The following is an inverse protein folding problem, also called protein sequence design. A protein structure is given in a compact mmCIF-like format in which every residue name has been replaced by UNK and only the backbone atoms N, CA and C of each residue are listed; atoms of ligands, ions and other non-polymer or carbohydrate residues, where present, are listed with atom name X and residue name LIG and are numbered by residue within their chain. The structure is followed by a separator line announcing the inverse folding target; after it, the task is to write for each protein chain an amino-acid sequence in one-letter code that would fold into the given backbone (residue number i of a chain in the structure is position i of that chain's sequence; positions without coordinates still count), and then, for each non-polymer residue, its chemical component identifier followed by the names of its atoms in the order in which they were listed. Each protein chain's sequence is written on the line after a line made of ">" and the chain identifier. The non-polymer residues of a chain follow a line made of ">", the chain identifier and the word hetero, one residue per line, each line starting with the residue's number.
data_IF_728914704149
#
_entry.id   IF_728914704149
#
_cell.length_a   1.000
_cell.length_b   1.000
_cell.length_c   1.000
_cell.angle_alpha   90.00
_cell.angle_beta   90.00
_cell.angle_gamma   90.00
#
_symmetry.space_group_name_H-M   'P 1'
#
loop_
_entity.id
_entity.type
_entity.pdbx_description
1 polymer ?
#
# COMPACT_ATOMS: atom_id res chain seq x y z
N UNK A 1 8.80 -28.85 -8.44
CA UNK A 1 7.78 -27.84 -8.57
C UNK A 1 6.88 -28.09 -9.51
N UNK A 2 5.45 -27.71 -9.21
CA UNK A 2 4.63 -27.85 -9.66
C UNK A 2 4.54 -27.23 -11.44
N UNK A 3 3.98 -28.17 -12.31
CA UNK A 3 3.98 -27.50 -13.74
C UNK A 3 3.06 -26.14 -13.77
N UNK A 4 3.33 -25.52 -14.82
CA UNK A 4 2.73 -24.41 -15.18
C UNK A 4 1.62 -24.57 -15.95
N UNK A 5 0.31 -24.04 -15.46
CA UNK A 5 -1.03 -24.65 -16.03
C UNK A 5 -1.14 -22.78 -17.44
N UNK A 6 -1.11 -23.90 -18.55
CA UNK A 6 -1.71 -22.91 -19.88
C UNK A 6 -3.15 -22.70 -20.18
N UNK A 7 -3.58 -21.85 -19.92
CA UNK A 7 -5.18 -21.10 -20.12
C UNK A 7 -5.08 -20.66 -21.38
N UNK A 8 -6.12 -21.82 -22.12
CA UNK A 8 -6.41 -21.96 -23.84
C UNK A 8 -7.53 -20.66 -24.15
N UNK A 9 -6.86 -19.53 -23.90
CA UNK A 9 -7.56 -18.00 -24.57
C UNK A 9 -7.77 -17.93 -25.98
N UNK A 10 -6.44 -18.56 -26.77
CA UNK A 10 -6.65 -18.47 -27.88
C UNK A 10 -7.71 -19.45 -29.06
N UNK A 11 -7.99 -20.96 -28.24
CA UNK A 11 -8.82 -21.67 -28.62
C UNK A 11 -10.14 -21.83 -28.01
N UNK A 12 -10.09 -21.28 -26.77
CA UNK A 12 -11.43 -21.18 -26.10
C UNK A 12 -11.64 -19.72 -25.93
N UNK A 13 -11.34 -18.87 -26.19
CA UNK A 13 -11.64 -17.11 -26.15
C UNK A 13 -11.93 -17.12 -24.07
N UNK A 14 -12.70 -16.50 -24.74
CA UNK A 14 -12.86 -15.51 -22.96
C UNK A 14 -13.30 -16.24 -22.04
N UNK A 15 -14.33 -17.70 -22.19
CA UNK A 15 -14.71 -18.69 -21.32
C UNK A 15 -13.87 -19.64 -20.97
N UNK A 16 -12.84 -20.07 -21.55
CA UNK A 16 -11.45 -20.34 -20.93
C UNK A 16 -10.83 -19.26 -19.69
N UNK A 17 -10.44 -18.36 -19.56
CA UNK A 17 -10.40 -17.63 -19.08
C UNK A 17 -11.37 -17.27 -17.53
N UNK A 18 -12.68 -17.09 -17.90
CA UNK A 18 -13.63 -16.90 -16.95
C UNK A 18 -13.91 -18.23 -15.96
N UNK A 19 -13.46 -19.53 -16.66
CA UNK A 19 -13.17 -20.69 -16.19
C UNK A 19 -11.93 -20.71 -15.12
N UNK A 20 -10.75 -20.01 -15.74
CA UNK A 20 -9.67 -20.15 -14.74
C UNK A 20 -9.88 -18.98 -13.80
N UNK A 21 -10.79 -18.31 -13.55
CA UNK A 21 -11.09 -16.76 -12.87
C UNK A 21 -11.46 -17.61 -11.53
N UNK A 22 -12.61 -18.53 -11.77
CA UNK A 22 -13.52 -19.40 -10.52
C UNK A 22 -12.51 -20.12 -10.09
N UNK A 23 -11.70 -21.11 -10.82
CA UNK A 23 -11.20 -22.24 -10.09
C UNK A 23 -9.89 -21.91 -9.70
N UNK A 24 -8.73 -21.12 -9.94
CA UNK A 24 -7.53 -20.41 -9.34
C UNK A 24 -8.20 -19.17 -8.25
N UNK A 25 -9.31 -18.40 -8.47
CA UNK A 25 -9.59 -17.21 -7.71
C UNK A 25 -9.18 -15.98 -7.23
N UNK A 26 -8.65 -15.33 -9.06
CA UNK A 26 -8.03 -14.60 -9.47
C UNK A 26 -9.30 -13.32 -8.86
N UNK A 27 -10.20 -13.42 -8.72
CA UNK A 27 -11.16 -12.01 -8.49
C UNK A 27 -10.86 -11.25 -9.58
N UNK A 28 -10.77 -11.16 -10.73
CA UNK A 28 -10.97 -10.64 -11.87
C UNK A 28 -12.27 -10.30 -12.39
N UNK A 29 -12.27 -8.72 -12.65
CA UNK A 29 -13.71 -7.83 -13.17
C UNK A 29 -13.69 -8.68 -14.99
N UNK A 30 -14.66 -8.27 -15.50
CA UNK A 30 -15.41 -8.89 -16.81
C UNK A 30 -14.64 -7.41 -17.66
N UNK A 31 -14.00 -6.62 -17.31
CA UNK A 31 -12.83 -5.94 -18.28
C UNK A 31 -12.13 -6.44 -18.00
N UNK A 32 -11.18 -6.63 -16.96
CA UNK A 32 -10.10 -6.67 -16.93
C UNK A 32 -9.56 -8.33 -17.54
N UNK A 33 -11.14 -9.03 -17.34
CA UNK A 33 -11.20 -10.55 -18.37
C UNK A 33 -11.06 -9.77 -20.05
N UNK A 34 -11.90 -9.46 -20.06
CA UNK A 34 -11.88 -8.60 -21.72
C UNK A 34 -10.52 -8.12 -22.21
N UNK A 35 -9.91 -7.27 -20.88
CA UNK A 35 -8.55 -6.74 -21.23
C UNK A 35 -7.63 -7.42 -21.76
N UNK A 36 -7.62 -8.40 -20.79
CA UNK A 36 -6.87 -10.27 -20.80
C UNK A 36 -6.80 -10.70 -21.91
N UNK A 37 -7.76 -11.13 -22.45
CA UNK A 37 -8.70 -11.77 -23.81
C UNK A 37 -7.52 -11.13 -24.75
N UNK A 38 -8.06 -9.51 -24.95
CA UNK A 38 -7.33 -8.55 -26.18
C UNK A 38 -6.03 -9.11 -26.26
N UNK A 39 -5.26 -8.70 -24.95
CA UNK A 39 -3.88 -8.66 -24.95
C UNK A 39 -3.20 -9.94 -25.68
N UNK A 40 -3.85 -11.11 -24.75
CA UNK A 40 -2.81 -12.22 -25.38
C UNK A 40 -3.18 -12.58 -26.57
N UNK A 41 -4.78 -12.05 -26.81
CA UNK A 41 -4.86 -12.81 -28.76
C UNK A 41 -3.98 -11.61 -29.39
N UNK A 42 -3.30 -10.40 -29.17
CA UNK A 42 -2.57 -9.47 -29.78
C UNK A 42 -1.12 -10.05 -29.60
N UNK A 43 -0.75 -11.01 -28.44
CA UNK A 43 0.39 -11.40 -28.57
C UNK A 43 0.31 -12.88 -29.09
N UNK A 44 -0.47 -13.46 -29.61
CA UNK A 44 -0.47 -14.75 -30.16
C UNK A 44 -0.02 -15.91 -29.45
N UNK A 45 -0.15 -15.96 -27.76
CA UNK A 45 0.18 -16.92 -26.93
C UNK A 45 -1.27 -17.23 -25.99
N UNK A 46 -0.82 -17.99 -25.32
CA UNK A 46 -1.84 -18.11 -24.30
C UNK A 46 -0.94 -17.88 -23.06
N UNK A 47 -1.51 -17.28 -21.78
CA UNK A 47 -1.20 -16.98 -20.37
C UNK A 47 -1.23 -18.41 -20.08
N UNK A 48 -0.23 -18.09 -18.89
CA UNK A 48 -0.38 -19.07 -18.29
C UNK A 48 -1.08 -19.18 -16.48
N UNK A 49 -0.76 -19.54 -15.73
CA UNK A 49 -1.37 -19.58 -13.63
C UNK A 49 -0.83 -18.38 -13.42
N UNK A 50 0.28 -18.17 -13.39
CA UNK A 50 1.34 -17.18 -12.57
C UNK A 50 1.38 -16.02 -13.18
N UNK A 51 1.19 -15.87 -14.68
CA UNK A 51 0.72 -14.27 -15.05
C UNK A 51 -0.37 -13.91 -14.78
N UNK A 52 -1.48 -14.81 -14.99
CA UNK A 52 -2.85 -14.23 -14.16
C UNK A 52 -3.12 -13.88 -13.29
N UNK A 53 -1.83 -14.42 -12.63
CA UNK A 53 -2.27 -14.59 -10.47
C UNK A 53 -1.29 -12.83 -10.83
N UNK A 54 0.57 -13.02 -11.30
CA UNK A 54 0.25 -11.57 -11.14
C UNK A 54 -0.37 -10.21 -11.41
N UNK A 55 -1.44 -10.48 -12.88
CA UNK A 55 -2.01 -9.55 -13.22
C UNK A 55 -2.60 -9.06 -12.02
N UNK A 56 -3.62 -10.28 -11.69
CA UNK A 56 -5.05 -10.35 -10.47
C UNK A 56 -4.07 -9.39 -9.19
N UNK A 57 -3.09 -9.78 -8.62
CA UNK A 57 -2.51 -9.24 -7.48
C UNK A 57 -2.04 -7.63 -7.57
N UNK A 58 -1.16 -7.31 -8.92
CA UNK A 58 -1.46 -5.98 -9.32
C UNK A 58 -1.83 -5.35 -9.49
N UNK A 59 -3.47 -6.02 -9.99
CA UNK A 59 -4.88 -4.86 -10.33
C UNK A 59 -5.99 -5.57 -9.02
N UNK A 60 -5.53 -6.10 -7.23
CA UNK A 60 -6.14 -6.21 -6.84
C UNK A 60 -6.66 -4.93 -6.28
N UNK A 61 -8.11 -4.93 -5.44
CA UNK A 61 -8.72 -3.95 -4.59
C UNK A 61 -8.29 -4.10 -3.36
N UNK A 62 -6.75 -4.57 -3.10
CA UNK A 62 -6.07 -4.13 -1.74
C UNK A 62 -5.59 -2.06 -1.61
N UNK A 63 -6.14 -2.21 -0.65
CA UNK A 63 -6.45 -0.77 -0.31
C UNK A 63 -7.72 0.01 -1.21
N UNK A 64 -8.09 -0.93 -1.84
CA UNK A 64 -9.30 -0.31 -2.46
C UNK A 64 -8.59 0.87 -3.55
N UNK A 65 -7.52 0.46 -3.93
CA UNK A 65 -7.37 2.13 -5.00
C UNK A 65 -8.19 1.80 -6.49
N UNK A 66 -8.33 1.39 -6.60
CA UNK A 66 -9.29 1.46 -7.78
C UNK A 66 -10.76 2.36 -7.40
N UNK A 67 -11.30 2.10 -6.18
CA UNK A 67 -12.84 2.57 -5.84
C UNK A 67 -11.99 4.05 -5.48
N UNK A 68 -11.21 4.33 -4.57
CA UNK A 68 -10.99 5.83 -3.93
C UNK A 68 -10.31 6.49 -5.43
N UNK A 69 -9.75 5.79 -6.64
CA UNK A 69 -9.18 6.44 -7.07
C UNK A 69 -10.16 7.08 -8.64
N UNK A 70 -11.07 5.72 -8.70
CA UNK A 70 -12.20 6.23 -9.68
C UNK A 70 -12.86 7.59 -10.02
N UNK A 71 -13.44 7.86 -11.24
CA UNK A 71 -14.31 8.90 -11.43
C UNK A 71 -15.68 8.55 -10.77
N UNK A 72 -16.56 9.36 -10.11
CA UNK A 72 -17.37 9.56 -9.63
C UNK A 72 -18.70 10.15 -10.62
N UNK A 73 -19.70 9.53 -10.75
CA UNK A 73 -21.00 10.20 -11.08
C UNK A 73 -22.10 10.39 -10.21
N UNK A 74 -23.17 10.85 -9.30
CA UNK A 74 -24.00 11.16 -8.53
C UNK A 74 -24.84 11.70 -8.94
N UNK A 75 -26.21 10.99 -9.07
CA UNK A 75 -27.45 11.44 -9.95
C UNK A 75 -26.95 12.15 -11.30
N UNK A 76 -26.11 11.40 -11.93
CA UNK A 76 -26.14 11.84 -13.04
C UNK A 76 -24.76 12.96 -13.65
N UNK A 77 -25.07 13.70 -12.07
CA UNK A 77 -23.55 14.81 -12.36
C UNK A 77 -22.05 13.98 -12.01
N UNK A 78 -21.41 13.95 -12.93
CA UNK A 78 -19.53 13.78 -12.71
C UNK A 78 -19.19 14.47 -11.58
N UNK A 79 -18.79 14.31 -10.57
CA UNK A 79 -17.75 14.72 -9.19
C UNK A 79 -16.63 15.53 -9.73
N UNK A 80 -15.95 16.38 -9.52
CA UNK A 80 -14.96 17.24 -9.69
C UNK A 80 -13.58 16.54 -9.09
N UNK A 81 -13.95 15.32 -7.84
CA UNK A 81 -13.03 14.86 -7.19
C UNK A 81 -12.56 13.55 -7.08
N UNK A 82 -12.17 12.57 -7.17
CA UNK A 82 -11.77 11.53 -6.89
C UNK A 82 -11.84 11.21 -5.28
N UNK A 83 -12.12 10.15 -4.62
CA UNK A 83 -12.33 9.75 -3.02
C UNK A 83 -10.68 10.12 -2.70
N UNK A 84 -9.81 9.40 -2.75
CA UNK A 84 -8.26 10.15 -2.85
C UNK A 84 -8.27 11.79 -2.53
N UNK A 85 -8.37 12.51 -3.66
CA UNK A 85 -8.67 13.83 -4.20
C UNK A 85 -9.32 14.55 -2.59
N UNK A 86 -10.44 14.16 -2.60
CA UNK A 86 -11.11 14.35 -1.31
C UNK A 86 -10.48 14.71 -0.08
N UNK A 87 -9.69 13.58 0.33
CA UNK A 87 -8.85 13.26 1.72
C UNK A 87 -7.77 13.68 1.48
N UNK A 88 -7.10 13.60 0.17
CA UNK A 88 -5.66 15.13 0.49
C UNK A 88 -6.55 16.48 0.14
N UNK A 89 -7.32 16.75 -0.53
CA UNK A 89 -7.55 18.37 0.23
C UNK A 89 -7.86 18.95 1.49
N UNK A 90 -8.44 18.20 2.87
CA UNK A 90 -8.01 18.40 3.83
C UNK A 90 -6.06 18.95 4.13
N UNK A 91 -5.38 18.00 3.69
CA UNK A 91 -4.71 18.42 3.62
C UNK A 91 -4.43 19.76 3.09
N UNK A 92 -4.17 19.75 1.59
CA UNK A 92 -4.22 21.09 0.58
C UNK A 92 -5.22 22.54 1.77
N UNK A 93 -6.04 22.21 2.44
CA UNK A 93 -6.61 23.49 3.04
C UNK A 93 -5.99 23.80 4.47
N UNK A 94 -5.35 22.74 5.04
CA UNK A 94 -4.80 22.75 6.25
C UNK A 94 -3.34 22.44 5.95
N UNK A 95 -2.36 22.99 5.30
CA UNK A 95 -0.89 22.12 5.73
C UNK A 95 -0.26 22.36 6.46
N UNK A 96 -0.84 23.54 8.10
CA UNK A 96 0.22 23.89 8.65
C UNK A 96 0.83 22.77 9.60
N UNK A 97 1.84 22.60 10.22
CA UNK A 97 2.11 21.83 10.99
C UNK A 97 2.88 19.67 10.67
N UNK A 98 2.49 19.94 8.83
CA UNK A 98 2.86 18.79 8.27
C UNK A 98 3.83 18.92 7.51
N UNK A 99 4.81 18.17 7.71
CA UNK A 99 6.36 18.09 7.19
C UNK A 99 6.38 17.27 5.84
N UNK A 100 5.76 16.23 6.48
CA UNK A 100 5.68 15.11 5.27
C UNK A 100 4.02 14.36 5.05
N UNK A 101 3.77 14.48 4.03
CA UNK A 101 2.19 13.44 3.50
C UNK A 101 2.64 13.48 2.07
N UNK A 102 1.63 11.97 2.34
CA UNK A 102 1.15 11.73 0.65
C UNK A 102 2.87 11.51 0.08
N UNK A 103 3.77 11.15 0.28
CA UNK A 103 5.31 10.70 -0.22
C UNK A 103 5.76 9.64 -0.01
N UNK A 104 5.39 9.07 1.33
CA UNK A 104 6.01 7.82 1.88
C UNK A 104 5.02 6.86 2.72
N UNK A 105 5.34 5.43 3.21
CA UNK A 105 4.18 5.03 3.69
C UNK A 105 4.15 5.73 5.22
N UNK A 106 4.45 6.81 5.72
CA UNK A 106 3.99 7.27 7.23
C UNK A 106 4.33 8.48 6.56
N UNK A 107 3.59 9.52 7.69
CA UNK A 107 3.48 10.79 7.45
C UNK A 107 4.15 11.88 9.05
N UNK A 108 5.18 12.65 8.56
CA UNK A 108 5.31 13.32 9.59
C UNK A 108 5.17 14.79 9.96
N UNK A 109 4.49 15.07 11.23
CA UNK A 109 4.06 16.14 11.91
C UNK A 109 5.37 16.93 12.64
N UNK A 110 5.16 18.43 12.73
CA UNK A 110 5.71 19.11 13.48
C UNK A 110 5.06 18.66 14.90
N UNK A 111 6.72 18.56 15.83
CA UNK A 111 6.83 18.09 17.34
C UNK A 111 7.78 19.37 18.08
N UNK A 112 7.58 18.74 19.37
CA UNK A 112 8.29 20.05 20.43
C UNK A 112 9.39 19.53 20.08
N UNK A 113 10.15 20.59 20.99
CA UNK A 113 11.44 20.62 21.34
C UNK A 113 11.70 19.72 22.75
N UNK A 114 13.12 19.03 22.45
CA UNK A 114 13.09 17.84 23.96
C UNK A 114 14.10 17.37 23.64
N UNK A 115 14.76 17.17 24.97
CA UNK A 115 16.12 17.12 25.47
C UNK A 115 16.49 15.11 24.88
N UNK A 116 16.57 15.00 23.86
CA UNK A 116 17.61 13.82 23.82
C UNK A 116 18.75 13.44 24.20
N UNK A 117 18.87 12.12 24.46
CA UNK A 117 20.16 11.32 25.04
C UNK A 117 20.69 10.37 23.92
N UNK A 118 21.87 10.50 23.80
CA UNK A 118 22.41 10.12 22.41
C UNK A 118 23.61 10.56 22.01
N UNK A 119 24.60 9.06 21.67
CA UNK A 119 25.88 9.61 21.37
C UNK A 119 26.07 10.50 20.46
N UNK A 120 27.09 11.84 20.57
CA UNK A 120 27.76 12.78 19.84
C UNK A 120 29.35 12.80 20.13
N UNK A 121 29.87 12.73 18.66
CA UNK A 121 31.50 13.24 18.72
C UNK A 121 31.65 14.20 20.23
N UNK A 122 32.46 14.47 20.43
CA UNK A 122 33.05 15.33 21.20
C UNK A 122 34.48 16.06 20.31
N UNK A 123 34.95 16.96 20.59
CA UNK A 123 36.09 17.83 19.99
C UNK A 123 37.23 17.04 19.37
N UNK A 124 37.48 15.66 19.87
CA UNK A 124 38.60 14.59 19.89
C UNK A 124 37.89 13.56 18.73
N UNK A 125 36.70 13.38 18.10
CA UNK A 125 36.18 12.53 17.83
C UNK A 125 35.53 11.09 18.25
N UNK A 126 35.81 11.38 19.57
CA UNK A 126 35.30 10.34 20.64
C UNK A 126 33.66 10.43 20.86
N UNK A 127 32.50 9.05 20.57
CA UNK A 127 31.31 9.26 20.74
C UNK A 127 31.26 8.87 22.45
N UNK A 128 30.45 10.32 22.95
CA UNK A 128 29.95 10.03 24.06
C UNK A 128 28.46 10.67 24.38
N UNK A 129 27.62 9.96 25.18
CA UNK A 129 26.45 10.32 25.27
C UNK A 129 26.28 11.21 26.31
N UNK A 130 25.02 12.26 25.86
CA UNK A 130 24.91 13.68 26.09
C UNK A 130 23.53 13.76 25.88
N UNK A 131 23.22 14.82 26.90
CA UNK A 131 21.64 15.44 26.63
C UNK A 131 21.98 16.37 25.66
N UNK A 132 21.07 16.52 24.49
CA UNK A 132 21.02 17.57 23.21
C UNK A 132 19.95 17.80 23.08
N UNK A 133 18.84 19.19 23.10
CA UNK A 133 17.59 20.16 22.88
C UNK A 133 17.60 19.89 21.26
N UNK A 134 16.76 19.15 20.72
CA UNK A 134 16.74 19.12 19.36
C UNK A 134 15.04 19.24 19.07
N UNK A 135 14.19 19.40 17.82
CA UNK A 135 13.13 19.31 17.67
C UNK A 135 12.72 17.90 17.40
N UNK A 136 11.87 17.09 17.96
CA UNK A 136 11.28 15.72 17.86
C UNK A 136 10.33 15.66 17.22
N UNK A 137 10.29 15.90 15.88
CA UNK A 137 8.96 15.53 14.91
C UNK A 137 8.18 14.09 15.03
N UNK A 138 6.61 14.25 14.98
CA UNK A 138 6.36 12.96 15.20
C UNK A 138 6.12 12.01 13.74
N UNK A 139 6.04 11.10 13.88
CA UNK A 139 6.05 10.09 12.94
C UNK A 139 4.80 9.22 12.85
N UNK A 140 4.22 9.23 12.00
CA UNK A 140 3.14 8.34 12.46
C UNK A 140 2.78 7.39 10.66
N UNK A 141 2.12 6.16 11.27
CA UNK A 141 1.95 4.69 10.80
C UNK A 141 0.59 4.86 10.87
N UNK A 142 -0.73 4.20 10.42
CA UNK A 142 -1.86 3.60 10.75
C UNK A 142 -1.72 2.70 9.74
N UNK A 143 -2.30 1.23 10.53
CA UNK A 143 -2.48 -0.23 9.51
C UNK A 143 -4.38 -0.29 9.84
N UNK A 144 -4.44 -1.02 9.19
CA UNK A 144 -5.96 -1.62 9.34
C UNK A 144 -5.21 -3.24 9.25
N UNK A 145 -5.76 -3.38 10.38
CA UNK A 145 -5.00 -5.09 11.36
C UNK A 145 -6.99 -5.93 11.74
N UNK A 146 -8.03 -6.02 12.06
CA UNK A 146 -9.05 -6.08 12.52
C UNK A 146 -9.64 -7.19 11.89
N UNK A 147 -9.39 -7.88 10.92
CA UNK A 147 -9.91 -8.73 10.63
C UNK A 147 -8.66 -9.92 10.95
N UNK A 148 -7.32 -9.83 10.11
CA UNK A 148 -6.90 -10.84 10.66
C UNK A 148 -6.44 -11.08 12.07
N UNK A 149 -6.67 -9.96 12.84
CA UNK A 149 -6.26 -9.60 14.87
C UNK A 149 -7.58 -10.66 15.31
N UNK A 150 -8.90 -10.37 14.62
CA UNK A 150 -10.18 -10.72 15.02
C UNK A 150 -10.35 -12.47 14.29
N UNK A 151 -9.47 -12.95 14.06
CA UNK A 151 -9.29 -14.51 13.55
C UNK A 151 -8.35 -14.95 14.33
N UNK A 152 -6.65 -14.53 14.11
CA UNK A 152 -5.65 -14.75 14.98
C UNK A 152 -5.14 -14.32 15.52
N UNK A 153 -5.84 -13.67 17.61
CA UNK A 153 -6.06 -12.66 17.35
C UNK A 153 -4.45 -12.18 18.01
N UNK A 154 -3.44 -13.50 18.18
CA UNK A 154 -1.70 -12.69 18.56
C UNK A 154 -1.39 -12.51 17.20
N UNK A 155 -1.15 -13.52 16.34
CA UNK A 155 -0.92 -13.66 15.20
C UNK A 155 -1.13 -12.38 14.19
N UNK A 156 -2.11 -11.97 14.21
CA UNK A 156 -3.10 -10.86 13.40
C UNK A 156 -2.03 -9.69 13.90
N UNK A 157 -2.24 -9.41 15.60
CA UNK A 157 -1.87 -8.29 15.77
C UNK A 157 -0.14 -8.14 15.81
N UNK A 158 0.10 -9.35 15.99
CA UNK A 158 1.90 -9.18 15.42
C UNK A 158 2.12 -8.95 14.27
N UNK A 159 1.32 -9.48 13.24
CA UNK A 159 1.52 -8.99 11.75
C UNK A 159 1.36 -7.78 11.64
N UNK A 160 0.55 -6.69 12.26
CA UNK A 160 0.34 -5.26 12.38
C UNK A 160 0.89 -4.13 12.54
N UNK A 161 1.42 -4.91 13.63
CA UNK A 161 2.81 -4.32 14.55
C UNK A 161 3.61 -4.58 13.44
N UNK A 162 4.41 -5.47 13.44
CA UNK A 162 5.40 -5.95 12.33
C UNK A 162 4.95 -4.75 10.59
N UNK A 163 4.18 -4.38 10.55
CA UNK A 163 4.11 -3.63 9.40
C UNK A 163 4.01 -2.11 9.71
N UNK A 164 3.64 -1.83 10.48
CA UNK A 164 3.78 -0.68 10.99
C UNK A 164 5.34 -0.06 11.65
N UNK A 165 5.93 -1.47 11.89
CA UNK A 165 7.75 -0.76 12.21
C UNK A 165 8.21 -0.89 11.00
N UNK A 166 7.91 -1.71 9.33
CA UNK A 166 8.07 -1.82 8.58
C UNK A 166 8.29 -0.33 8.03
N UNK A 167 6.87 -0.04 8.11
CA UNK A 167 6.52 1.68 6.82
C UNK A 167 7.33 2.24 7.90
N UNK A 168 7.67 2.72 9.50
CA UNK A 168 8.07 3.62 9.89
C UNK A 168 9.77 3.37 9.66
N UNK A 169 10.36 2.49 8.88
CA UNK A 169 11.62 2.09 9.48
C UNK A 169 11.75 2.93 7.81
N UNK A 170 11.53 2.56 6.59
CA UNK A 170 11.10 2.91 5.34
C UNK A 170 11.36 3.88 4.96
N UNK A 171 10.59 5.03 5.97
CA UNK A 171 11.11 6.53 5.71
C UNK A 171 12.38 7.18 6.22
N UNK A 172 13.40 6.03 6.58
CA UNK A 172 14.91 6.80 6.77
C UNK A 172 15.64 6.59 8.26
N UNK A 173 16.79 6.87 8.19
CA UNK A 173 17.18 6.81 9.52
C UNK A 173 16.93 8.12 10.55
N UNK A 174 16.61 7.21 11.61
CA UNK A 174 16.06 8.47 12.74
C UNK A 174 14.99 8.07 13.10
N UNK A 175 13.72 7.61 12.14
CA UNK A 175 12.52 6.84 12.59
C UNK A 175 12.96 6.33 13.67
N UNK A 176 11.80 6.15 14.95
CA UNK A 176 12.04 4.80 16.04
C UNK A 176 10.77 5.15 16.66
N UNK A 177 10.06 3.79 16.36
CA UNK A 177 8.34 3.38 17.07
C UNK A 177 8.70 3.51 18.28
N UNK A 178 7.45 4.27 18.84
CA UNK A 178 7.56 4.68 20.41
C UNK A 178 6.32 4.00 20.84
N UNK A 179 5.27 3.84 20.36
CA UNK A 179 3.56 3.34 20.48
C UNK A 179 3.04 2.75 19.61
N UNK A 180 2.44 1.98 19.38
CA UNK A 180 1.44 1.45 18.54
C UNK A 180 0.60 0.13 19.37
#
# INVERSE_FOLDING_TARGET
>A
PKPLNSIDILGQGKEALVKANNEFGFALSDEEIDYLVAAFTKLARNPNDIELMMFAQANSEHCRHKIFGSEWTIDGEKQPLSLFQMIKNTYKESPTDVLSAYKDNASVIVGYDTMRFYPKADENGHFVYKYKSQAAHILMKVETHNHPTAIAPFAGAATGSGGEIRDEGATGRGGKPKAG
#
